data_IF_091875155230
#
_entry.id   IF_091875155230
#
_cell.length_a   1.000
_cell.length_b   1.000
_cell.length_c   1.000
_cell.angle_alpha   90.00
_cell.angle_beta   90.00
_cell.angle_gamma   90.00
#
_symmetry.space_group_name_H-M   'P 1'
#
loop_
_entity.id
_entity.type
_entity.pdbx_description
1 polymer ?
#
# COMPACT_ATOMS: atom_id res chain seq x y z
N UNK A 1 29.46 -49.97 72.37
CA UNK A 1 28.12 -50.10 72.17
C UNK A 1 27.61 -49.41 71.52
N UNK A 2 27.18 -49.80 70.18
CA UNK A 2 26.46 -51.41 69.84
C UNK A 2 26.31 -51.25 68.85
N UNK A 3 26.86 -52.25 67.99
CA UNK A 3 26.28 -53.63 67.24
C UNK A 3 25.25 -53.42 66.33
N UNK A 4 25.40 -53.69 65.08
CA UNK A 4 23.76 -53.92 63.89
C UNK A 4 24.78 -54.75 62.42
N UNK A 5 25.17 -55.90 62.98
CA UNK A 5 24.52 -56.95 62.47
C UNK A 5 23.67 -57.17 60.90
N UNK A 6 23.79 -57.44 59.52
CA UNK A 6 23.31 -57.81 58.55
C UNK A 6 23.12 -59.37 58.89
N UNK A 7 22.82 -60.09 57.81
CA UNK A 7 21.53 -59.88 56.50
C UNK A 7 20.41 -60.59 56.47
N UNK A 8 19.11 -60.20 55.34
CA UNK A 8 18.91 -61.59 54.99
C UNK A 8 18.54 -61.15 53.21
N UNK A 9 18.63 -62.00 52.29
CA UNK A 9 19.23 -62.39 50.90
C UNK A 9 17.68 -62.95 50.53
N UNK A 10 17.31 -62.45 49.33
CA UNK A 10 16.61 -63.48 48.34
C UNK A 10 16.34 -62.89 46.63
N UNK A 11 17.11 -62.99 46.13
CA UNK A 11 16.90 -63.98 44.56
C UNK A 11 15.46 -63.31 43.78
N UNK A 12 16.22 -62.26 42.75
CA UNK A 12 15.94 -63.13 41.22
C UNK A 12 14.84 -63.13 40.53
N UNK A 13 14.88 -62.04 39.74
CA UNK A 13 14.96 -62.70 38.42
C UNK A 13 14.54 -61.41 37.05
N UNK A 14 15.28 -61.34 36.38
CA UNK A 14 14.60 -60.31 35.16
C UNK A 14 14.91 -59.34 34.53
N UNK A 15 15.60 -58.72 33.42
CA UNK A 15 15.24 -57.69 32.58
C UNK A 15 13.85 -58.26 31.95
N UNK A 16 13.78 -56.38 31.63
CA UNK A 16 12.27 -56.66 30.43
C UNK A 16 12.59 -54.85 30.27
N UNK A 17 13.17 -54.45 29.28
CA UNK A 17 13.07 -53.80 28.59
C UNK A 17 12.29 -52.63 28.35
N UNK A 18 11.63 -51.70 29.13
CA UNK A 18 10.75 -50.93 28.48
C UNK A 18 11.10 -49.19 28.21
N UNK A 19 10.77 -49.39 26.59
CA UNK A 19 10.65 -48.03 25.84
C UNK A 19 9.70 -46.92 26.87
N UNK A 20 10.79 -45.95 26.63
CA UNK A 20 10.46 -44.49 27.50
C UNK A 20 9.94 -43.64 26.16
N UNK A 21 8.99 -43.52 25.89
CA UNK A 21 8.58 -42.28 24.60
C UNK A 21 8.75 -41.18 25.79
N UNK A 22 9.70 -40.47 24.91
CA UNK A 22 9.79 -38.84 25.60
C UNK A 22 8.81 -37.92 25.08
N UNK A 23 7.65 -37.52 25.31
CA UNK A 23 6.96 -36.58 24.35
C UNK A 23 7.69 -34.99 23.84
N UNK A 24 7.97 -34.98 22.97
CA UNK A 24 8.80 -33.58 22.55
C UNK A 24 7.22 -32.80 22.68
N UNK A 25 7.47 -31.92 23.54
CA UNK A 25 6.63 -30.52 23.36
C UNK A 25 7.46 -29.74 22.04
N UNK A 26 6.66 -29.72 21.51
CA UNK A 26 7.02 -28.69 20.18
C UNK A 26 7.20 -27.35 20.87
N UNK A 27 7.90 -26.81 21.20
CA UNK A 27 8.24 -25.48 21.14
C UNK A 27 8.28 -25.14 19.67
N UNK A 28 6.85 -24.65 19.55
CA UNK A 28 7.20 -23.40 18.68
C UNK A 28 8.19 -22.33 18.74
N UNK A 29 8.78 -22.08 18.13
CA UNK A 29 9.76 -21.01 18.35
C UNK A 29 9.37 -20.19 17.56
N UNK A 30 8.53 -19.35 17.99
CA UNK A 30 8.42 -18.11 17.20
C UNK A 30 9.54 -17.83 16.78
N UNK A 31 10.33 -17.67 15.69
CA UNK A 31 11.12 -16.92 15.30
C UNK A 31 11.09 -15.06 15.39
N UNK A 32 11.94 -14.60 15.71
CA UNK A 32 11.49 -13.16 16.24
C UNK A 32 11.88 -12.40 14.95
N UNK A 33 10.24 -11.76 14.26
CA UNK A 33 10.05 -11.31 13.29
C UNK A 33 11.20 -10.16 12.59
N UNK A 34 12.05 -10.90 11.53
CA UNK A 34 12.95 -9.75 11.37
C UNK A 34 12.73 -8.60 10.42
N UNK A 35 13.49 -7.14 11.00
CA UNK A 35 13.27 -6.50 10.30
C UNK A 35 13.43 -5.88 8.84
N UNK A 36 12.71 -5.87 7.49
CA UNK A 36 13.02 -5.80 6.18
C UNK A 36 14.01 -4.95 5.96
N UNK A 37 15.30 -4.93 6.61
CA UNK A 37 16.45 -3.64 6.25
C UNK A 37 16.86 -3.46 4.64
N UNK A 38 16.77 -4.62 4.05
CA UNK A 38 17.55 -4.94 2.52
C UNK A 38 16.20 -4.01 2.05
N UNK A 39 14.97 -4.03 2.28
CA UNK A 39 13.74 -3.73 0.63
C UNK A 39 13.79 -2.14 0.69
N UNK A 40 14.43 -2.40 -0.38
CA UNK A 40 14.45 -0.71 -0.99
C UNK A 40 12.90 -0.43 -1.68
N UNK A 41 11.74 0.13 -0.67
CA UNK A 41 10.64 0.41 -0.95
C UNK A 41 10.18 1.90 -2.36
N UNK A 42 11.65 2.57 -2.35
CA UNK A 42 11.57 3.34 -4.04
C UNK A 42 11.08 2.51 -4.68
N UNK A 43 11.87 1.54 -5.39
CA UNK A 43 11.10 0.71 -6.43
C UNK A 43 10.04 0.18 -6.85
N UNK A 44 8.67 0.32 -5.49
CA UNK A 44 7.66 0.31 -5.90
C UNK A 44 6.86 1.49 -6.32
N UNK A 45 7.72 2.66 -5.84
CA UNK A 45 7.15 3.98 -5.54
C UNK A 45 7.26 4.59 -7.22
N UNK A 46 7.02 4.41 -7.63
CA UNK A 46 7.56 5.09 -9.38
C UNK A 46 7.42 6.70 -9.35
N UNK A 47 5.64 7.39 -9.04
CA UNK A 47 5.71 8.11 -8.61
C UNK A 47 5.73 9.09 -6.76
N UNK A 48 6.31 10.07 -6.77
CA UNK A 48 6.33 10.31 -5.02
C UNK A 48 5.02 10.98 -4.98
N UNK A 49 4.64 10.68 -3.61
CA UNK A 49 4.01 10.83 -3.00
C UNK A 49 3.41 12.77 -3.29
N UNK A 50 2.29 13.27 -3.69
CA UNK A 50 1.65 14.48 -3.25
C UNK A 50 0.23 14.19 -3.04
N UNK A 51 -0.15 15.61 -3.18
CA UNK A 51 -2.11 16.10 -2.96
C UNK A 51 -2.88 15.32 -3.63
N UNK A 52 -2.25 14.92 -4.84
CA UNK A 52 -3.13 14.01 -6.23
C UNK A 52 -3.48 13.09 -5.71
N UNK A 53 -2.26 12.45 -5.94
CA UNK A 53 -1.96 10.90 -6.04
C UNK A 53 -1.87 9.92 -4.75
N UNK A 54 -2.38 10.84 -3.38
CA UNK A 54 -2.26 10.34 -2.23
C UNK A 54 -3.19 9.13 -1.72
N UNK A 55 -4.30 9.13 -2.42
CA UNK A 55 -5.02 8.20 -2.02
C UNK A 55 -4.37 6.64 -2.86
N UNK A 56 -4.40 6.65 -3.78
CA UNK A 56 -3.00 5.65 -4.12
C UNK A 56 -2.18 5.43 -3.73
N UNK A 57 -0.97 6.13 -3.92
CA UNK A 57 -0.28 5.81 -2.89
C UNK A 57 -0.38 5.27 -1.45
N UNK A 58 -1.31 5.78 -0.77
CA UNK A 58 -2.00 5.04 0.56
C UNK A 58 -2.30 3.88 0.63
N UNK A 59 -2.82 3.13 -0.86
CA UNK A 59 -3.29 1.93 -0.70
C UNK A 59 -2.00 0.85 -1.18
N UNK A 60 -1.11 1.36 -2.24
CA UNK A 60 0.25 0.68 -2.37
C UNK A 60 0.62 0.78 -1.33
N UNK A 61 0.85 1.66 -0.31
CA UNK A 61 1.40 1.71 0.88
C UNK A 61 1.24 0.67 2.02
N UNK A 62 -0.33 0.88 2.19
CA UNK A 62 -0.82 -0.40 2.77
C UNK A 62 -1.00 -1.65 2.59
N UNK A 63 -0.51 -2.38 1.69
CA UNK A 63 0.30 -3.48 0.45
C UNK A 63 1.28 -3.45 1.35
N UNK A 64 2.08 -2.97 1.09
CA UNK A 64 3.33 -2.90 1.48
C UNK A 64 3.93 -3.03 2.94
N UNK A 65 2.90 -2.47 3.95
CA UNK A 65 3.16 -2.61 5.24
C UNK A 65 2.03 -4.19 5.63
N UNK A 66 1.38 -4.71 5.00
CA UNK A 66 0.68 -5.64 5.07
C UNK A 66 1.68 -7.15 4.74
N UNK A 67 2.19 -6.66 3.66
CA UNK A 67 3.48 -7.71 3.03
C UNK A 67 4.81 -7.94 3.86
N UNK A 68 4.69 -6.36 5.03
CA UNK A 68 5.83 -7.00 5.89
C UNK A 68 5.61 -6.99 7.37
N UNK A 69 4.06 -7.24 7.66
CA UNK A 69 3.80 -7.65 8.97
C UNK A 69 4.16 -6.16 10.09
N UNK A 70 3.61 -4.90 9.69
CA UNK A 70 3.91 -3.79 9.87
C UNK A 70 2.40 -2.65 10.01
N UNK A 71 1.28 -3.38 9.76
CA UNK A 71 0.24 -2.64 9.55
C UNK A 71 -0.16 -1.53 11.04
N UNK A 72 0.38 -2.16 11.88
CA UNK A 72 0.04 -2.12 13.40
C UNK A 72 0.87 -0.71 14.12
N UNK A 73 2.22 -0.13 12.93
CA UNK A 73 3.12 0.64 13.44
C UNK A 73 2.10 1.92 12.93
N UNK A 74 1.48 2.25 12.39
CA UNK A 74 0.42 3.29 11.85
C UNK A 74 -0.86 3.10 12.04
N UNK A 75 -1.18 2.08 13.01
CA UNK A 75 -2.68 2.35 13.76
C UNK A 75 -2.52 2.90 15.07
N UNK A 76 -1.56 2.31 15.54
CA UNK A 76 -1.31 2.62 17.53
C UNK A 76 -0.13 3.56 17.38
N UNK A 77 -1.09 4.38 18.27
CA UNK A 77 0.15 5.50 19.11
C UNK A 77 0.79 5.57 20.04
N UNK A 78 1.85 5.25 19.78
CA UNK A 78 2.86 5.26 20.72
C UNK A 78 4.12 5.90 19.94
N UNK A 79 5.02 5.93 21.20
CA UNK A 79 6.68 6.50 21.00
C UNK A 79 7.26 5.66 21.51
N UNK A 80 7.80 4.21 20.98
CA UNK A 80 8.23 3.83 21.34
C UNK A 80 9.80 3.70 21.96
N UNK A 81 10.53 3.74 22.92
CA UNK A 81 11.76 3.66 23.59
C UNK A 81 12.90 2.85 22.76
N UNK A 82 14.02 3.81 22.68
CA UNK A 82 14.60 3.15 21.24
C UNK A 82 15.76 1.54 22.48
N UNK A 83 15.61 2.09 23.67
CA UNK A 83 16.00 1.09 23.94
C UNK A 83 14.87 0.39 25.58
N UNK A 84 15.40 -0.97 25.12
CA UNK A 84 14.62 -1.28 26.47
C UNK A 84 15.37 -1.67 27.89
N UNK A 85 14.41 -1.85 29.21
CA UNK A 85 15.44 -1.47 30.45
C UNK A 85 16.70 -2.23 30.17
N UNK A 86 16.87 -3.59 29.80
CA UNK A 86 18.16 -4.43 30.01
C UNK A 86 18.80 -3.63 28.81
N UNK A 87 18.53 -2.26 28.22
CA UNK A 87 19.28 -1.76 27.59
C UNK A 87 19.50 -2.33 26.21
N UNK A 88 18.89 -3.68 25.92
CA UNK A 88 18.71 -3.91 24.47
C UNK A 88 18.11 -3.18 23.94
N UNK A 89 18.56 -3.06 22.31
CA UNK A 89 17.54 -2.53 21.41
C UNK A 89 16.11 -2.85 21.02
N UNK A 90 15.42 -2.05 21.12
CA UNK A 90 13.77 -2.00 21.14
C UNK A 90 13.24 -2.23 19.50
N UNK A 91 12.79 -3.26 19.64
CA UNK A 91 12.03 -3.77 18.05
C UNK A 91 11.03 -3.12 17.44
N UNK A 92 10.05 -2.16 18.43
CA UNK A 92 9.10 -1.63 18.23
C UNK A 92 9.49 -0.11 17.60
N UNK A 93 10.60 0.24 18.23
CA UNK A 93 11.13 1.29 18.08
C UNK A 93 12.04 1.58 16.44
N UNK A 94 12.32 0.31 16.32
CA UNK A 94 13.14 0.16 14.71
C UNK A 94 11.85 0.07 13.57
N UNK A 95 10.90 -0.40 14.32
CA UNK A 95 9.67 -0.77 13.45
C UNK A 95 9.24 0.51 12.83
N UNK A 96 8.99 1.78 13.87
CA UNK A 96 7.93 2.72 13.86
C UNK A 96 9.71 3.61 13.06
N UNK A 97 10.70 3.33 12.97
CA UNK A 97 11.74 4.25 12.60
C UNK A 97 11.99 4.07 10.98
N UNK A 98 11.65 2.19 10.73
CA UNK A 98 11.85 1.70 9.52
C UNK A 98 10.04 2.39 8.34
N UNK A 99 8.80 2.30 9.12
CA UNK A 99 8.16 2.44 8.63
C UNK A 99 7.94 4.48 8.24
N UNK A 100 8.52 5.23 9.50
CA UNK A 100 8.81 6.97 9.11
C UNK A 100 9.63 6.79 7.87
N UNK A 101 10.48 6.06 7.77
CA UNK A 101 11.63 6.13 6.60
C UNK A 101 11.21 5.73 5.40
N UNK A 102 10.45 5.13 5.26
CA UNK A 102 10.12 4.45 3.79
C UNK A 102 9.03 5.89 3.89
N UNK A 103 7.93 5.80 4.39
CA UNK A 103 6.76 7.11 4.50
C UNK A 103 7.71 8.57 3.73
N UNK A 104 8.89 8.55 3.97
CA UNK A 104 9.72 10.16 3.70
C UNK A 104 10.87 9.98 2.39
N UNK A 105 10.65 8.16 2.54
CA UNK A 105 11.42 8.27 1.04
C UNK A 105 10.61 7.98 -0.11
N UNK A 106 9.49 8.03 -0.11
CA UNK A 106 8.28 7.72 -1.35
C UNK A 106 7.68 9.63 -1.25
N UNK A 107 7.96 10.19 -0.15
CA UNK A 107 7.02 11.32 -0.64
C UNK A 107 7.72 12.42 -1.16
N UNK A 108 7.11 13.17 -1.78
CA UNK A 108 7.29 14.42 -2.84
C UNK A 108 8.20 15.55 -2.12
N UNK A 109 9.29 16.01 -2.28
CA UNK A 109 9.94 17.11 -1.72
C UNK A 109 9.19 18.17 -0.96
N UNK A 110 7.98 18.69 -1.16
CA UNK A 110 6.79 19.05 -0.71
C UNK A 110 6.07 18.45 0.32
N UNK A 111 5.87 17.68 0.46
CA UNK A 111 5.54 16.47 1.63
C UNK A 111 6.54 16.28 2.33
N UNK A 112 7.79 16.05 2.20
CA UNK A 112 9.25 16.34 3.07
C UNK A 112 8.70 17.03 4.37
N UNK A 113 8.49 18.34 3.57
CA UNK A 113 8.60 19.23 4.21
C UNK A 113 7.49 19.45 5.39
N UNK A 114 6.25 18.52 4.94
CA UNK A 114 5.01 18.83 5.62
C UNK A 114 5.59 17.22 6.71
N UNK A 115 6.75 16.44 6.80
CA UNK A 115 6.59 15.42 7.77
C UNK A 115 7.59 15.67 8.70
N UNK A 116 8.55 17.04 8.37
CA UNK A 116 9.29 17.38 9.07
C UNK A 116 9.15 17.36 10.88
N UNK A 117 7.80 17.84 11.21
CA UNK A 117 7.59 17.74 12.88
C UNK A 117 7.55 16.30 13.15
N UNK A 118 7.10 15.00 12.23
CA UNK A 118 6.44 14.15 12.56
C UNK A 118 8.37 12.97 13.55
N UNK A 119 7.81 12.42 14.77
CA UNK A 119 8.97 11.74 15.24
C UNK A 119 8.63 10.46 14.86
N UNK A 120 7.31 9.86 14.55
CA UNK A 120 6.89 8.36 14.63
C UNK A 120 6.17 7.94 13.23
N UNK A 121 6.14 7.39 13.00
CA UNK A 121 5.03 6.83 11.74
C UNK A 121 3.47 7.01 11.55
N UNK A 122 3.23 6.61 13.00
CA UNK A 122 1.87 6.82 13.29
C UNK A 122 1.59 8.32 13.36
N UNK A 123 2.67 9.69 13.80
CA UNK A 123 1.96 10.93 13.37
C UNK A 123 2.52 11.41 12.24
N UNK A 124 3.42 10.78 11.54
CA UNK A 124 3.42 10.94 9.76
C UNK A 124 1.91 10.43 9.03
N UNK A 125 1.46 9.03 9.46
CA UNK A 125 0.70 9.11 8.88
C UNK A 125 -0.90 9.57 9.41
N UNK A 126 -1.24 10.30 10.60
CA UNK A 126 -2.27 10.88 10.65
C UNK A 126 -2.10 11.69 10.37
N UNK A 127 -1.01 12.83 10.25
CA UNK A 127 -0.89 13.63 9.45
C UNK A 127 -1.27 13.79 8.36
N UNK A 128 -0.66 12.67 7.16
CA UNK A 128 -0.98 12.76 5.84
C UNK A 128 -2.48 12.50 5.57
N UNK A 129 -3.41 11.79 6.42
CA UNK A 129 -4.49 11.46 6.44
C UNK A 129 -5.54 12.27 6.13
N UNK A 130 -4.93 13.54 7.33
CA UNK A 130 -5.52 14.47 7.75
C UNK A 130 -5.53 15.62 6.42
N UNK A 131 -4.00 15.99 6.17
CA UNK A 131 -4.32 16.85 5.28
C UNK A 131 -4.19 16.33 3.59
N UNK A 132 -3.92 15.35 3.41
CA UNK A 132 -3.78 14.99 1.87
C UNK A 132 -5.47 14.47 1.39
N UNK A 133 -5.99 13.38 2.37
CA UNK A 133 -7.02 12.71 1.83
C UNK A 133 -8.02 13.99 1.60
N UNK A 134 -8.47 14.60 2.40
CA UNK A 134 -9.59 15.25 1.71
C UNK A 134 -9.14 16.29 0.36
N UNK A 135 -7.92 16.41 -0.15
CA UNK A 135 -7.12 17.05 -1.15
C UNK A 135 -7.34 16.11 -2.57
N UNK A 136 -6.61 15.55 -1.96
CA UNK A 136 -7.11 14.19 -3.62
C UNK A 136 -8.57 13.91 -3.74
N UNK A 137 -9.79 13.63 -2.19
CA UNK A 137 -10.94 13.35 -2.71
C UNK A 137 -11.23 14.58 -3.49
N UNK A 138 -10.79 15.91 -3.30
CA UNK A 138 -11.21 17.07 -3.59
C UNK A 138 -10.68 17.21 -5.40
N UNK A 139 -10.02 16.53 -5.23
CA UNK A 139 -8.88 16.36 -7.25
C UNK A 139 -9.82 15.46 -7.69
N UNK A 140 -9.80 14.25 -7.35
CA UNK A 140 -10.47 13.50 -8.02
C UNK A 140 -12.14 14.18 -8.15
N UNK A 141 -12.64 14.54 -7.67
CA UNK A 141 -14.52 15.17 -8.21
C UNK A 141 -14.16 16.45 -9.24
N UNK A 142 -13.29 17.49 -8.61
CA UNK A 142 -12.66 18.25 -9.95
C UNK A 142 -12.91 17.57 -11.50
N UNK A 143 -11.99 16.62 -11.23
CA UNK A 143 -11.34 15.94 -12.30
C UNK A 143 -12.94 15.59 -13.37
N UNK A 144 -13.50 14.80 -12.41
CA UNK A 144 -15.23 14.11 -12.90
C UNK A 144 -15.56 15.39 -13.44
N UNK A 145 -15.86 15.98 -13.11
CA UNK A 145 -16.72 17.38 -12.74
C UNK A 145 -16.02 18.04 -14.35
N UNK A 146 -14.48 18.10 -14.64
CA UNK A 146 -14.24 18.49 -15.89
C UNK A 146 -14.58 17.58 -16.80
N UNK A 147 -14.35 15.93 -16.66
CA UNK A 147 -14.86 14.91 -18.06
C UNK A 147 -16.42 15.04 -17.99
N UNK A 148 -17.14 15.19 -17.21
CA UNK A 148 -18.81 15.64 -17.31
C UNK A 148 -19.20 16.62 -17.70
N UNK A 149 -18.00 18.01 -17.60
CA UNK A 149 -17.99 19.06 -18.65
C UNK A 149 -17.57 19.39 -20.13
N UNK A 150 -16.90 17.48 -20.46
CA UNK A 150 -15.93 17.71 -21.67
C UNK A 150 -16.68 17.66 -23.10
N UNK A 151 -16.71 19.30 -23.36
CA UNK A 151 -16.72 19.72 -25.24
C UNK A 151 -15.41 20.18 -25.73
N UNK A 152 -15.86 19.71 -26.50
CA UNK A 152 -14.61 19.79 -27.73
C UNK A 152 -15.22 21.72 -28.10
N UNK A 153 -14.36 22.59 -28.34
CA UNK A 153 -14.10 24.03 -27.90
C UNK A 153 -14.39 24.47 -29.66
N UNK A 154 -15.42 24.90 -30.28
CA UNK A 154 -15.33 25.49 -31.28
C UNK A 154 -13.93 25.49 -32.11
N UNK A 155 -13.54 26.44 -31.21
CA UNK A 155 -12.28 26.87 -31.27
C UNK A 155 -10.88 26.86 -32.03
N UNK A 156 -10.94 25.27 -31.57
CA UNK A 156 -9.76 24.10 -31.19
C UNK A 156 -10.10 22.90 -32.17
N UNK A 157 -8.66 22.21 -32.30
CA UNK A 157 -8.52 21.66 -33.40
C UNK A 157 -9.77 20.02 -32.48
N UNK A 158 -9.91 18.76 -33.21
CA UNK A 158 -10.04 17.80 -33.13
C UNK A 158 -8.92 17.11 -31.97
N UNK A 159 -7.91 17.19 -32.58
CA UNK A 159 -6.70 16.44 -31.98
C UNK A 159 -6.46 17.31 -30.51
N UNK A 160 -6.41 18.66 -30.56
CA UNK A 160 -5.95 19.44 -29.48
C UNK A 160 -7.27 19.00 -28.35
N UNK A 161 -8.45 18.64 -28.78
CA UNK A 161 -9.39 18.47 -27.70
C UNK A 161 -9.52 16.45 -27.26
N UNK A 162 -9.07 15.61 -28.33
CA UNK A 162 -8.56 14.58 -28.31
C UNK A 162 -7.70 14.17 -27.26
N UNK A 163 -6.44 15.19 -27.23
CA UNK A 163 -4.86 15.13 -26.66
C UNK A 163 -5.86 15.73 -24.75
N UNK A 164 -6.34 16.76 -24.81
CA UNK A 164 -6.62 17.29 -23.72
C UNK A 164 -7.78 16.00 -22.76
N UNK A 165 -8.63 15.60 -23.63
CA UNK A 165 -9.27 14.77 -23.19
C UNK A 165 -8.42 13.21 -22.15
N UNK A 166 -7.57 12.90 -23.40
CA UNK A 166 -6.59 11.51 -22.73
C UNK A 166 -6.03 12.06 -21.22
N UNK A 167 -5.44 13.84 -21.19
CA UNK A 167 -5.11 13.83 -20.35
C UNK A 167 -5.36 14.21 -19.09
N UNK A 168 -7.21 14.15 -18.99
CA UNK A 168 -7.84 14.22 -17.82
C UNK A 168 -8.35 12.53 -17.22
N UNK A 169 -8.25 11.60 -18.54
CA UNK A 169 -8.28 10.27 -18.22
C UNK A 169 -6.86 9.68 -17.21
N UNK A 170 -6.07 10.24 -17.64
CA UNK A 170 -4.66 10.03 -17.22
C UNK A 170 -4.31 10.10 -15.73
N UNK A 171 -4.91 11.68 -15.59
CA UNK A 171 -4.94 11.95 -14.20
C UNK A 171 -5.81 11.65 -13.39
N UNK A 172 -6.88 10.76 -13.68
CA UNK A 172 -7.96 10.03 -13.11
C UNK A 172 -7.22 9.08 -12.66
N UNK A 173 -6.78 8.05 -13.42
CA UNK A 173 -5.93 6.82 -12.72
C UNK A 173 -5.01 6.88 -12.18
N UNK A 174 -4.25 8.43 -12.56
CA UNK A 174 -2.80 8.53 -11.03
C UNK A 174 -3.74 8.86 -10.21
N UNK A 175 -4.80 9.64 -9.84
CA UNK A 175 -4.86 9.62 -8.80
C UNK A 175 -6.38 8.57 -8.18
N UNK A 176 -6.07 7.11 -9.04
CA UNK A 176 -6.52 6.22 -7.91
C UNK A 176 -7.99 5.13 -8.41
N UNK A 177 -8.46 6.53 -9.67
CA UNK A 177 -9.60 6.04 -9.97
C UNK A 177 -9.62 5.43 -11.46
N UNK A 178 -10.32 4.58 -11.66
CA UNK A 178 -10.40 4.08 -13.49
C UNK A 178 -11.47 4.05 -14.20
N UNK A 179 -11.78 4.22 -15.13
CA UNK A 179 -12.73 4.49 -16.37
C UNK A 179 -12.80 3.33 -16.84
N UNK A 180 -13.59 2.50 -17.37
CA UNK A 180 -13.90 1.50 -18.77
C UNK A 180 -13.49 2.44 -19.99
N UNK A 181 -12.98 1.84 -21.20
CA UNK A 181 -12.36 2.24 -22.60
C UNK A 181 -13.77 2.58 -23.31
N UNK A 182 -14.80 2.00 -22.82
CA UNK A 182 -16.03 2.51 -23.61
C UNK A 182 -16.98 3.38 -22.91
N UNK A 183 -17.06 4.01 -21.91
CA UNK A 183 -17.29 5.10 -20.85
C UNK A 183 -16.46 6.08 -21.38
N UNK A 184 -14.78 6.00 -21.77
CA UNK A 184 -14.06 7.03 -22.07
C UNK A 184 -14.22 7.57 -23.15
N UNK A 185 -14.73 6.74 -24.50
CA UNK A 185 -15.35 6.67 -25.76
C UNK A 185 -16.04 7.67 -25.54
N UNK A 186 -17.25 7.04 -24.81
CA UNK A 186 -18.91 7.78 -25.03
C UNK A 186 -18.37 9.07 -24.10
N UNK A 187 -18.08 9.24 -23.43
CA UNK A 187 -17.71 10.83 -23.21
C UNK A 187 -16.45 11.66 -24.05
N UNK A 188 -15.65 11.17 -24.59
CA UNK A 188 -15.41 12.14 -25.61
C UNK A 188 -16.42 11.93 -27.19
N UNK A 189 -16.82 10.96 -27.73
CA UNK A 189 -17.85 11.28 -28.58
C UNK A 189 -19.35 12.33 -28.35
N UNK A 190 -19.65 11.58 -27.00
CA UNK A 190 -20.50 13.11 -26.51
C UNK A 190 -20.29 14.61 -26.45
N UNK A 191 -19.13 14.70 -26.80
CA UNK A 191 -18.47 16.06 -26.27
C UNK A 191 -17.91 17.03 -27.72
N UNK A 192 -17.87 15.91 -28.66
CA UNK A 192 -17.23 16.73 -29.75
C UNK A 192 -17.82 17.52 -30.76
N UNK A 193 -19.48 17.45 -30.31
CA UNK A 193 -20.49 18.47 -30.77
C UNK A 193 -21.37 17.51 -32.21
N UNK A 194 -22.14 18.21 -32.64
CA UNK A 194 -23.06 17.75 -33.63
C UNK A 194 -22.39 17.86 -34.79
N UNK A 195 -21.78 18.77 -35.44
CA UNK A 195 -21.34 18.70 -36.67
C UNK A 195 -19.85 16.99 -37.01
N UNK A 196 -20.01 16.36 -36.06
CA UNK A 196 -19.59 15.07 -36.20
C UNK A 196 -20.19 13.86 -35.59
N UNK A 197 -21.01 13.69 -35.91
CA UNK A 197 -22.47 12.63 -35.54
C UNK A 197 -22.46 11.70 -36.75
N UNK A 198 -22.36 11.86 -37.46
CA UNK A 198 -22.29 11.17 -38.93
C UNK A 198 -20.78 9.87 -38.06
N UNK A 199 -20.10 10.40 -37.89
CA UNK A 199 -18.57 9.72 -37.06
C UNK A 199 -19.13 8.96 -36.32
N UNK A 200 -19.52 9.68 -35.06
CA UNK A 200 -19.90 9.52 -34.03
C UNK A 200 -20.76 8.02 -33.91
N UNK A 201 -21.77 8.48 -34.67
CA UNK A 201 -22.41 7.22 -35.27
C UNK A 201 -22.02 5.85 -35.77
N UNK A 202 -21.39 6.00 -36.70
CA UNK A 202 -20.13 5.13 -37.28
C UNK A 202 -19.60 4.29 -36.60
N UNK A 203 -18.85 5.30 -35.00
CA UNK A 203 -17.72 4.30 -34.08
C UNK A 203 -18.92 3.63 -33.08
N UNK A 204 -19.60 4.30 -32.66
CA UNK A 204 -20.64 3.43 -31.82
C UNK A 204 -21.83 1.96 -31.99
N UNK A 205 -21.14 1.69 -33.87
CA UNK A 205 -21.62 0.54 -34.49
C UNK A 205 -20.20 -0.54 -34.54
N UNK A 206 -19.02 -0.36 -34.18
CA UNK A 206 -18.00 -0.76 -33.93
C UNK A 206 -17.86 -2.31 -32.75
N UNK A 207 -17.70 -3.37 -32.80
CA UNK A 207 -18.28 -4.19 -31.12
C UNK A 207 -17.02 -4.21 -30.42
N UNK A 208 -16.39 -3.27 -30.54
CA UNK A 208 -14.70 -4.28 -29.95
C UNK A 208 -13.61 -2.77 -30.47
N UNK A 209 -13.95 -1.63 -29.95
CA UNK A 209 -12.95 -0.34 -30.03
C UNK A 209 -12.57 0.03 -28.83
N UNK A 210 -10.89 -0.42 -28.57
CA UNK A 210 -10.31 -0.29 -27.73
C UNK A 210 -9.70 1.61 -27.23
N UNK A 211 -9.68 2.40 -26.39
CA UNK A 211 -8.99 3.17 -26.44
C UNK A 211 -8.16 3.70 -27.47
N UNK A 212 -7.26 3.24 -27.29
CA UNK A 212 -6.13 2.86 -28.17
C UNK A 212 -6.33 3.03 -29.35
N UNK A 213 -7.19 2.05 -30.28
CA UNK A 213 -7.85 2.38 -31.37
C UNK A 213 -8.89 3.62 -31.71
N UNK A 214 -9.65 3.61 -31.22
CA UNK A 214 -9.66 4.81 -31.12
C UNK A 214 -9.04 6.00 -31.42
N UNK A 215 -8.27 6.22 -30.69
CA UNK A 215 -6.96 7.86 -31.01
C UNK A 215 -6.48 7.68 -32.17
N UNK A 216 -6.02 6.35 -33.10
CA UNK A 216 -5.26 6.21 -34.89
C UNK A 216 -6.68 6.64 -35.44
N UNK A 217 -7.91 6.47 -35.43
CA UNK A 217 -8.99 6.34 -36.17
C UNK A 217 -8.74 7.88 -36.38
#
# INVERSE_FOLDING_TARGET
MTNSSSPVNSSSDSQLSHISHNNSQNITTTTPSSIPTSFNISHLFTTFMDCNNFLCWKSQFEDVLELHDLEDVIKTETHPQKKLPDASLNLAYSKDKLVLSWIKATASPSIKTLLIPCSTAYEAWTLLEKRLSPLSITHIRTLWDQIWALKKDPEKSVAGYLIHANSLFDSLTAAGTSMSDGELIDYILNGLGHEYKEFTTSLHLQPSLTFDDFMIC
#
